data_IF_315124721120
#
_entry.id   IF_315124721120
#
_cell.length_a   1.000
_cell.length_b   1.000
_cell.length_c   1.000
_cell.angle_alpha   90.00
_cell.angle_beta   90.00
_cell.angle_gamma   90.00
#
_symmetry.space_group_name_H-M   'P 1'
#
loop_
_entity.id
_entity.type
_entity.pdbx_description
1 polymer ?
#
# COMPACT_ATOMS: atom_id res chain seq x y z
N UNK A 1 23.11 11.38 16.99
CA UNK A 1 22.09 10.80 16.12
C UNK A 1 22.64 10.46 15.02
N UNK A 2 22.63 8.67 14.62
CA UNK A 2 22.19 7.93 13.52
C UNK A 2 21.42 7.18 13.05
N UNK A 3 20.87 7.86 12.07
CA UNK A 3 19.34 7.04 11.65
C UNK A 3 19.63 5.86 11.00
N UNK A 4 20.69 5.04 10.56
CA UNK A 4 20.93 3.90 10.13
C UNK A 4 20.78 3.80 8.83
N UNK A 5 20.25 4.94 7.82
CA UNK A 5 20.45 4.89 6.06
C UNK A 5 21.50 5.59 5.42
N UNK A 6 22.77 5.89 6.37
CA UNK A 6 23.84 6.05 5.47
C UNK A 6 23.94 7.74 5.62
N UNK A 7 22.71 8.74 6.19
CA UNK A 7 22.57 9.68 6.38
C UNK A 7 23.59 10.31 7.26
N UNK A 8 24.19 12.08 6.81
CA UNK A 8 25.23 11.75 7.91
C UNK A 8 24.58 12.07 9.74
N UNK A 9 25.52 11.90 10.55
CA UNK A 9 25.46 12.05 11.73
C UNK A 9 25.09 13.20 12.27
N UNK A 10 23.77 13.52 13.36
CA UNK A 10 23.86 14.75 13.85
C UNK A 10 24.13 14.67 14.83
N UNK A 11 24.72 15.86 15.18
CA UNK A 11 25.65 16.48 16.67
C UNK A 11 24.69 17.50 17.04
N UNK A 12 24.28 17.13 18.67
CA UNK A 12 23.56 18.35 19.41
C UNK A 12 24.45 18.97 20.32
N UNK A 13 25.26 19.91 20.62
CA UNK A 13 25.90 20.77 21.46
C UNK A 13 25.17 21.75 22.52
N UNK A 14 25.86 22.19 23.37
CA UNK A 14 25.31 23.12 24.16
C UNK A 14 25.00 24.81 23.36
N UNK A 15 25.74 24.60 22.51
CA UNK A 15 25.76 25.96 21.74
C UNK A 15 24.17 26.16 20.53
N UNK A 16 23.63 24.59 20.48
CA UNK A 16 22.45 24.43 19.29
C UNK A 16 21.48 23.71 19.77
N UNK A 17 21.43 23.08 21.24
CA UNK A 17 20.33 22.61 21.93
C UNK A 17 19.07 23.21 22.40
N UNK A 18 18.88 24.79 22.48
CA UNK A 18 18.10 25.38 22.41
C UNK A 18 17.12 25.66 21.39
N UNK A 19 17.58 25.30 20.17
CA UNK A 19 16.68 25.39 18.84
C UNK A 19 16.66 24.69 17.88
N UNK A 20 16.97 23.16 19.02
CA UNK A 20 17.43 22.05 17.59
C UNK A 20 15.98 20.72 18.11
N UNK A 21 15.36 21.03 17.10
CA UNK A 21 14.24 19.98 16.55
C UNK A 21 15.19 18.92 15.73
N UNK A 22 15.19 18.02 16.25
CA UNK A 22 16.26 16.58 15.21
C UNK A 22 15.01 15.95 14.40
N UNK A 23 14.77 16.72 13.05
CA UNK A 23 13.97 15.92 12.25
C UNK A 23 14.87 15.23 11.18
N UNK A 24 14.33 13.87 10.65
CA UNK A 24 14.78 12.83 9.54
C UNK A 24 13.55 12.61 8.66
N UNK A 25 14.08 12.40 7.35
CA UNK A 25 13.41 12.18 6.58
C UNK A 25 14.21 11.13 6.11
N UNK A 26 13.98 9.73 5.96
CA UNK A 26 14.21 8.53 5.26
C UNK A 26 13.39 8.52 3.56
N UNK A 27 14.13 8.08 2.64
CA UNK A 27 13.85 8.66 1.37
C UNK A 27 13.37 7.18 0.99
N UNK A 28 13.90 5.96 1.61
CA UNK A 28 13.18 4.90 1.21
C UNK A 28 12.68 4.04 2.36
N UNK A 29 11.97 2.83 2.01
CA UNK A 29 10.75 2.40 2.45
C UNK A 29 12.24 1.27 3.66
N UNK A 30 12.40 0.60 4.86
CA UNK A 30 13.21 -0.03 5.31
C UNK A 30 12.78 -0.31 6.86
N UNK A 31 13.33 -1.20 7.50
CA UNK A 31 13.84 -1.02 9.11
C UNK A 31 15.01 -0.71 9.21
N UNK A 32 15.15 0.18 9.84
CA UNK A 32 16.47 1.56 10.47
C UNK A 32 16.76 1.25 11.69
N UNK A 33 17.65 0.86 12.20
CA UNK A 33 18.05 1.50 13.65
C UNK A 33 18.92 2.68 14.19
N UNK A 34 17.95 3.77 14.58
CA UNK A 34 18.11 5.16 15.32
C UNK A 34 19.17 4.57 15.97
N UNK A 35 20.54 4.79 16.52
CA UNK A 35 21.39 4.70 17.45
C UNK A 35 21.79 6.29 18.31
N UNK A 36 21.63 6.29 18.97
CA UNK A 36 21.57 7.78 19.82
C UNK A 36 22.66 7.66 21.17
N UNK A 37 23.94 8.35 21.22
CA UNK A 37 24.79 8.37 22.10
C UNK A 37 25.20 9.68 23.33
N UNK A 38 24.85 9.46 24.02
CA UNK A 38 25.11 10.74 25.53
C UNK A 38 26.26 10.79 25.92
N UNK A 39 26.89 12.21 25.49
CA UNK A 39 28.53 12.14 26.26
C UNK A 39 28.15 13.24 27.32
N UNK A 40 28.80 12.59 28.44
CA UNK A 40 29.34 13.64 29.37
C UNK A 40 30.45 14.21 29.28
N UNK A 41 31.01 15.33 30.25
CA UNK A 41 31.85 16.13 29.65
C UNK A 41 33.38 15.27 30.69
N UNK A 42 33.36 14.16 30.50
CA UNK A 42 34.59 13.33 30.84
C UNK A 42 34.42 12.92 29.28
N UNK A 43 33.62 12.77 28.17
CA UNK A 43 34.36 11.72 27.03
C UNK A 43 33.54 10.61 26.95
N UNK A 44 33.35 10.06 28.48
CA UNK A 44 32.28 8.90 28.35
C UNK A 44 30.72 9.09 27.87
N UNK A 45 30.43 8.03 27.23
CA UNK A 45 29.25 7.76 27.09
C UNK A 45 28.32 7.06 27.13
N UNK A 46 26.84 6.96 26.72
CA UNK A 46 25.40 5.90 27.08
C UNK A 46 24.98 6.00 25.58
N UNK A 47 25.37 4.55 25.27
CA UNK A 47 24.43 4.35 23.91
C UNK A 47 22.50 3.77 23.95
N UNK A 48 21.80 4.05 23.19
CA UNK A 48 20.78 3.58 22.92
C UNK A 48 20.35 3.30 21.82
N UNK A 49 19.64 2.51 21.22
CA UNK A 49 18.71 2.10 20.15
C UNK A 49 17.79 1.96 19.73
N UNK A 50 17.27 2.67 18.83
CA UNK A 50 15.16 2.28 18.41
C UNK A 50 15.18 2.35 17.00
N UNK A 51 14.40 0.70 17.08
CA UNK A 51 13.89 0.42 15.72
C UNK A 51 12.77 1.12 14.66
N UNK A 52 13.14 1.84 14.13
CA UNK A 52 11.95 2.67 13.09
C UNK A 52 11.81 1.99 12.05
N UNK A 53 10.85 1.36 11.85
CA UNK A 53 10.11 1.22 10.68
C UNK A 53 9.45 2.00 9.39
N UNK A 54 10.01 2.24 8.22
CA UNK A 54 9.63 2.86 7.24
C UNK A 54 8.53 2.66 6.41
N UNK A 55 7.74 2.08 6.43
CA UNK A 55 6.74 1.68 5.55
C UNK A 55 6.76 2.65 4.20
N UNK A 56 6.13 2.49 2.99
CA UNK A 56 5.65 2.35 1.63
C UNK A 56 4.41 3.11 1.46
N UNK A 57 3.87 3.80 1.77
CA UNK A 57 2.24 4.49 1.64
C UNK A 57 2.15 3.60 0.28
N UNK A 58 1.13 3.15 0.66
CA UNK A 58 -0.11 2.38 -0.13
C UNK A 58 -0.76 3.73 -0.84
N UNK A 59 -1.75 3.08 -2.31
CA UNK A 59 -2.50 3.93 -3.10
C UNK A 59 -2.98 2.44 -3.77
N UNK A 60 -4.66 2.46 -3.33
CA UNK A 60 -5.48 1.72 -4.06
C UNK A 60 -6.39 2.62 -4.50
N UNK A 61 -6.74 2.44 -5.98
CA UNK A 61 -7.94 3.55 -6.83
C UNK A 61 -8.61 2.55 -7.89
N UNK A 62 -9.66 2.55 -7.60
CA UNK A 62 -10.57 1.82 -8.33
C UNK A 62 -11.56 2.73 -9.21
N UNK A 63 -11.98 2.51 -10.84
CA UNK A 63 -12.88 3.00 -11.48
C UNK A 63 -14.24 2.98 -10.82
N UNK A 64 -15.36 3.87 -11.33
CA UNK A 64 -16.22 3.92 -10.85
C UNK A 64 -17.57 3.25 -11.73
N UNK A 65 -16.42 2.79 -13.21
CA UNK A 65 -17.50 2.49 -14.42
C UNK A 65 -17.00 1.40 -15.38
N UNK A 66 -16.48 0.35 -15.82
CA UNK A 66 -16.45 0.20 -17.13
C UNK A 66 -17.17 -0.58 -18.16
N UNK A 67 -16.59 -1.06 -19.31
CA UNK A 67 -17.41 -1.31 -20.67
C UNK A 67 -16.71 -2.18 -21.60
N UNK A 68 -16.61 -3.33 -20.72
CA UNK A 68 -16.44 -4.66 -21.81
C UNK A 68 -17.05 -4.99 -23.40
N UNK A 69 -16.40 -4.07 -24.48
CA UNK A 69 -17.11 -3.75 -25.32
C UNK A 69 -15.70 -4.26 -26.23
N UNK A 70 -14.45 -4.44 -26.04
CA UNK A 70 -13.49 -5.48 -27.22
C UNK A 70 -12.64 -4.27 -27.56
N UNK A 71 -12.85 -2.95 -27.41
CA UNK A 71 -12.44 -1.77 -27.96
C UNK A 71 -10.75 -1.68 -27.47
N UNK A 72 -10.23 -2.42 -26.62
CA UNK A 72 -8.94 -2.09 -25.52
C UNK A 72 -9.07 -1.12 -24.71
N UNK A 73 -10.20 -0.71 -24.24
CA UNK A 73 -10.50 0.56 -22.69
C UNK A 73 -11.57 0.23 -22.16
N UNK A 74 -11.04 0.07 -21.19
CA UNK A 74 -11.76 -0.38 -19.85
C UNK A 74 -13.10 -1.39 -19.95
N UNK A 75 -12.07 -2.42 -20.91
CA UNK A 75 -12.58 -3.63 -21.03
C UNK A 75 -12.98 -4.81 -19.99
N UNK A 76 -12.05 -4.50 -18.51
CA UNK A 76 -12.03 -5.10 -17.42
C UNK A 76 -12.45 -4.55 -16.29
N UNK A 77 -12.53 -4.87 -15.07
CA UNK A 77 -13.06 -3.95 -14.11
C UNK A 77 -11.81 -4.79 -13.16
N UNK A 78 -10.85 -3.69 -12.77
CA UNK A 78 -9.41 -3.78 -12.19
C UNK A 78 -9.00 -2.42 -11.07
N UNK A 79 -8.35 -2.70 -10.31
CA UNK A 79 -7.80 -1.11 -9.90
C UNK A 79 -6.49 -1.15 -9.89
N UNK A 80 -6.15 0.09 -9.70
CA UNK A 80 -4.47 0.59 -10.35
C UNK A 80 -4.29 0.44 -8.37
N UNK A 81 -3.10 0.01 -8.27
CA UNK A 81 -2.18 0.29 -7.10
C UNK A 81 -0.90 0.07 -6.50
N UNK A 82 -0.24 0.58 -5.62
CA UNK A 82 0.78 0.49 -4.87
C UNK A 82 1.06 0.17 -3.64
N UNK A 83 2.17 -0.02 -3.20
CA UNK A 83 2.90 -0.37 -1.51
C UNK A 83 2.18 -1.31 -1.07
N UNK A 84 1.59 -2.45 -1.89
CA UNK A 84 1.51 -3.88 -1.13
C UNK A 84 1.99 -4.71 -1.89
N UNK A 85 1.98 -5.95 -1.11
CA UNK A 85 2.68 -7.75 -1.45
C UNK A 85 2.02 -8.36 -1.53
N UNK A 86 0.77 -8.24 -1.44
CA UNK A 86 -0.48 -9.49 -1.87
C UNK A 86 -1.90 -8.95 -1.32
N UNK A 87 -2.86 -8.84 -2.76
CA UNK A 87 -4.38 -9.09 -2.21
C UNK A 87 -5.46 -9.71 -2.43
N UNK A 88 -6.51 -9.71 -2.21
CA UNK A 88 -7.48 -10.06 -2.19
C UNK A 88 -8.66 -9.49 -2.80
N UNK A 89 -9.28 -9.54 -4.22
CA UNK A 89 -10.13 -8.58 -5.04
C UNK A 89 -11.49 -9.27 -5.15
N UNK A 90 -12.56 -9.01 -4.67
CA UNK A 90 -13.90 -9.80 -4.76
C UNK A 90 -15.26 -8.71 -5.26
N UNK A 91 -15.81 -9.53 -6.21
CA UNK A 91 -16.91 -8.70 -6.69
C UNK A 91 -17.87 -9.03 -6.77
N UNK A 92 -19.23 -8.71 -6.10
CA UNK A 92 -20.35 -9.00 -5.45
C UNK A 92 -21.75 -8.18 -6.46
N UNK A 93 -22.46 -9.32 -6.35
CA UNK A 93 -23.83 -8.50 -7.11
C UNK A 93 -24.99 -7.86 -6.23
N UNK A 94 -25.68 -7.21 -6.32
CA UNK A 94 -26.98 -6.29 -5.67
C UNK A 94 -26.94 -6.74 -4.37
N UNK A 95 -27.27 -8.28 -4.61
CA UNK A 95 -27.84 -9.21 -3.50
C UNK A 95 -26.53 -9.69 -2.87
N UNK A 96 -25.40 -9.65 -2.94
CA UNK A 96 -24.59 -9.56 -2.00
C UNK A 96 -23.83 -10.95 -2.31
N UNK A 97 -24.29 -11.53 -3.48
CA UNK A 97 -23.82 -12.60 -3.98
C UNK A 97 -22.08 -12.77 -4.93
N UNK A 98 -21.29 -13.55 -4.55
CA UNK A 98 -19.94 -13.39 -4.65
C UNK A 98 -20.04 -14.15 -6.04
N UNK A 99 -19.55 -13.41 -6.96
CA UNK A 99 -19.77 -13.30 -8.46
C UNK A 99 -18.31 -13.16 -9.34
N UNK A 100 -17.25 -12.89 -9.07
CA UNK A 100 -15.39 -13.13 -9.30
C UNK A 100 -14.67 -13.03 -7.90
N UNK A 101 -14.01 -13.50 -7.80
CA UNK A 101 -13.00 -13.15 -6.80
C UNK A 101 -11.37 -13.57 -7.14
N UNK A 102 -10.71 -12.87 -7.06
CA UNK A 102 -8.67 -13.31 -7.47
C UNK A 102 -7.88 -12.66 -6.28
N UNK A 103 -6.97 -13.91 -6.44
CA UNK A 103 -6.06 -13.50 -5.03
C UNK A 103 -5.07 -13.59 -5.31
N UNK A 104 -4.07 -12.57 -5.42
CA UNK A 104 -2.85 -12.67 -5.73
C UNK A 104 -1.67 -12.47 -4.54
N UNK A 105 -1.27 -13.95 -4.60
CA UNK A 105 -0.16 -14.10 -2.98
C UNK A 105 1.08 -12.88 -3.00
N UNK A 106 1.54 -12.54 -4.46
CA UNK A 106 2.60 -11.97 -4.20
C UNK A 106 2.75 -11.33 -5.94
N UNK A 107 2.47 -9.61 -5.56
CA UNK A 107 2.29 -8.86 -6.74
C UNK A 107 3.11 -8.69 -7.71
N UNK A 108 4.59 -8.97 -7.18
CA UNK A 108 6.01 -8.96 -8.03
C UNK A 108 5.88 -10.11 -9.42
N UNK A 109 5.16 -11.23 -9.30
CA UNK A 109 4.69 -11.69 -10.14
C UNK A 109 3.93 -11.39 -11.56
N UNK A 110 3.44 -10.15 -10.84
CA UNK A 110 2.49 -9.06 -12.04
C UNK A 110 1.17 -9.93 -13.07
N UNK A 111 0.90 -10.93 -11.97
CA UNK A 111 -0.41 -12.11 -12.54
C UNK A 111 -1.34 -11.29 -13.18
N UNK A 112 -2.07 -11.00 -13.92
CA UNK A 112 -3.45 -10.64 -14.97
C UNK A 112 -4.47 -10.94 -13.65
N UNK A 113 -5.24 -10.00 -13.85
CA UNK A 113 -6.38 -9.52 -12.57
C UNK A 113 -7.47 -8.79 -12.97
N UNK A 114 -8.40 -8.72 -12.62
CA UNK A 114 -9.52 -8.19 -12.85
C UNK A 114 -11.08 -8.64 -13.88
N UNK A 115 -12.07 -8.38 -13.30
CA UNK A 115 -13.51 -8.88 -13.92
C UNK A 115 -14.19 -8.65 -15.32
N UNK A 116 -14.48 -9.40 -16.40
CA UNK A 116 -14.60 -8.54 -17.55
C UNK A 116 -15.86 -8.35 -17.90
N UNK A 117 -16.51 -8.50 -16.68
CA UNK A 117 -18.33 -8.15 -16.57
C UNK A 117 -18.90 -9.37 -17.04
N UNK A 118 -18.56 -10.89 -17.01
CA UNK A 118 -18.98 -12.19 -17.50
C UNK A 118 -19.46 -13.00 -16.36
N UNK A 119 -20.84 -13.57 -16.64
CA UNK A 119 -20.67 -14.48 -15.57
C UNK A 119 -19.67 -15.64 -15.58
N UNK A 120 -19.32 -16.78 -14.77
CA UNK A 120 -18.58 -17.99 -14.86
C UNK A 120 -18.93 -18.81 -16.01
N UNK A 121 -19.92 -18.83 -16.55
CA UNK A 121 -20.22 -19.69 -17.38
C UNK A 121 -20.19 -18.76 -19.03
N UNK A 122 -19.49 -17.60 -19.07
CA UNK A 122 -18.72 -16.63 -19.92
C UNK A 122 -19.80 -16.01 -20.86
N UNK A 123 -21.03 -15.98 -20.27
CA UNK A 123 -22.47 -15.19 -20.84
C UNK A 123 -22.09 -13.79 -19.86
N UNK A 124 -22.62 -12.49 -20.81
CA UNK A 124 -22.30 -11.21 -20.58
C UNK A 124 -23.83 -10.96 -19.33
N UNK A 125 -22.89 -10.82 -18.31
CA UNK A 125 -24.24 -9.90 -17.03
C UNK A 125 -24.64 -8.67 -18.22
N UNK A 126 -25.92 -8.24 -17.78
CA UNK A 126 -26.72 -7.13 -18.03
C UNK A 126 -26.10 -5.67 -17.69
N UNK A 127 -26.42 -4.94 -18.14
CA UNK A 127 -26.09 -3.39 -17.37
C UNK A 127 -26.53 -3.27 -16.45
N UNK A 128 -25.81 -3.19 -15.22
CA UNK A 128 -26.23 -3.00 -13.90
C UNK A 128 -25.13 -2.55 -12.78
N UNK A 129 -25.10 -1.65 -11.41
CA UNK A 129 -24.40 -1.51 -10.36
C UNK A 129 -24.11 -3.09 -9.82
N UNK A 130 -22.37 -2.89 -9.85
CA UNK A 130 -21.68 -4.00 -8.77
C UNK A 130 -21.33 -3.41 -7.42
N UNK A 131 -21.25 -4.26 -6.82
CA UNK A 131 -20.16 -4.00 -5.31
C UNK A 131 -19.06 -4.83 -5.30
N UNK A 132 -17.89 -3.98 -4.73
CA UNK A 132 -16.69 -4.99 -4.99
C UNK A 132 -15.68 -4.43 -3.49
N UNK A 133 -14.47 -5.49 -2.76
CA UNK A 133 -14.37 -5.06 -1.88
C UNK A 133 -12.59 -6.09 -2.38
N UNK A 134 -11.87 -5.18 -2.14
CA UNK A 134 -10.23 -5.19 -2.22
C UNK A 134 -9.44 -5.39 -0.73
N UNK A 135 -8.63 -6.08 -0.26
CA UNK A 135 -8.30 -6.42 0.71
C UNK A 135 -6.75 -6.55 0.26
N UNK A 136 -5.92 -5.60 0.67
CA UNK A 136 -4.59 -5.65 0.76
C UNK A 136 -3.93 -5.54 1.68
N UNK A 137 -2.94 -6.29 1.88
CA UNK A 137 -1.41 -6.22 2.68
C UNK A 137 -0.70 -5.36 2.13
N UNK A 138 -0.05 -4.79 3.08
CA UNK A 138 1.36 -3.60 2.48
C UNK A 138 2.62 -4.00 3.76
N UNK A 139 3.74 -3.12 2.70
CA UNK A 139 4.82 -4.05 3.31
C UNK A 139 5.26 -4.19 4.63
N UNK A 140 4.51 -3.41 5.21
CA UNK A 140 4.65 -3.30 6.97
C UNK A 140 3.63 -4.31 7.50
N UNK A 141 2.92 -5.39 6.32
CA UNK A 141 1.90 -6.32 7.13
C UNK A 141 0.88 -5.93 7.70
N UNK A 142 0.34 -4.56 7.36
CA UNK A 142 -0.43 -3.60 7.49
C UNK A 142 -1.86 -4.58 6.21
N UNK A 143 -2.86 -4.83 6.82
CA UNK A 143 -4.25 -4.80 6.31
C UNK A 143 -4.95 -3.89 5.73
N UNK A 144 -5.36 -3.58 4.65
CA UNK A 144 -5.86 -2.40 4.43
C UNK A 144 -7.21 -2.67 3.32
N UNK A 145 -8.07 -2.09 3.53
CA UNK A 145 -9.62 -2.86 3.05
C UNK A 145 -10.03 -1.53 1.89
N UNK A 146 -10.34 -1.64 0.84
CA UNK A 146 -11.11 -0.55 0.06
C UNK A 146 -12.55 -1.11 -0.93
N UNK A 147 -13.58 -0.58 -0.49
CA UNK A 147 -14.78 -1.47 -1.37
C UNK A 147 -15.65 -0.05 -1.74
N UNK A 148 -16.76 -0.62 -2.44
CA UNK A 148 -16.98 0.75 -3.12
C UNK A 148 -18.16 0.16 -4.41
N UNK A 149 -18.58 1.08 -5.05
CA UNK A 149 -19.49 0.49 -6.38
C UNK A 149 -19.19 0.24 -7.58
N UNK A 150 -19.06 -0.52 -8.41
CA UNK A 150 -18.81 0.15 -10.20
C UNK A 150 -20.25 -0.48 -10.97
N UNK A 151 -20.16 0.68 -12.12
CA UNK A 151 -21.37 0.37 -12.43
C UNK A 151 -20.82 -0.56 -14.32
N UNK A 152 -21.47 -1.55 -14.68
CA UNK A 152 -21.03 -2.42 -16.22
C UNK A 152 -21.79 -1.74 -16.65
N UNK A 153 -21.30 -0.89 -17.92
CA UNK A 153 -22.19 -0.66 -18.92
C UNK A 153 -21.59 -1.19 -20.61
N UNK A 154 -22.53 -1.29 -21.22
CA UNK A 154 -23.05 -2.05 -22.49
C UNK A 154 -23.28 -0.83 -23.49
#
# INVERSE_FOLDING_TARGET
FNFGDGSPVIEVTAENEATTDIVHRYKTPGTFYVTMRFYNSLGCYKETEQEVIVGRGYLVIFPTAFSPNADGVNDMFFGEYTGLTAFNFEVFDMWGNLIYSKIIEDVTLKEAWGWDGNYATGEPYPYQTFRYVFTGTTYSEKTVVESGEVTLLR
#
